data_IF_112829094671
#
_entry.id   IF_112829094671
#
_cell.length_a   1.000
_cell.length_b   1.000
_cell.length_c   1.000
_cell.angle_alpha   90.00
_cell.angle_beta   90.00
_cell.angle_gamma   90.00
#
_symmetry.space_group_name_H-M   'P 1'
#
loop_
_entity.id
_entity.type
_entity.pdbx_description
1 polymer ?
#
# COMPACT_ATOMS: atom_id res chain seq x y z
N UNK A 1 -10.86 26.25 53.14
CA UNK A 1 -10.93 24.77 53.54
C UNK A 1 -10.67 24.11 52.86
N UNK A 2 -9.50 23.79 53.17
CA UNK A 2 -8.44 22.57 53.37
C UNK A 2 -9.23 21.56 53.20
N UNK A 3 -8.44 20.28 52.53
CA UNK A 3 -7.61 19.37 53.07
C UNK A 3 -7.55 18.33 51.67
N UNK A 4 -6.35 17.98 50.94
CA UNK A 4 -5.45 17.08 51.12
C UNK A 4 -5.43 15.58 51.05
N UNK A 5 -4.84 15.02 50.03
CA UNK A 5 -5.45 13.71 50.48
C UNK A 5 -4.20 13.13 49.29
N UNK A 6 -2.92 13.33 49.50
CA UNK A 6 -1.96 12.17 49.22
C UNK A 6 -1.86 10.93 49.77
N UNK A 7 -2.01 9.84 48.58
CA UNK A 7 -1.15 8.45 48.96
C UNK A 7 -0.31 8.04 47.79
N UNK A 8 0.71 7.91 47.92
CA UNK A 8 1.69 7.23 47.32
C UNK A 8 1.69 5.72 47.97
N UNK A 9 2.08 5.00 46.97
CA UNK A 9 2.85 3.37 46.91
C UNK A 9 3.20 2.74 45.96
N UNK A 10 4.42 2.60 45.99
CA UNK A 10 5.85 1.92 46.17
C UNK A 10 5.38 0.93 45.37
N UNK A 11 6.77 0.78 44.62
CA UNK A 11 7.55 0.14 44.04
C UNK A 11 7.33 -2.24 44.21
N UNK A 12 7.74 -2.34 43.44
CA UNK A 12 7.84 -4.06 43.65
C UNK A 12 8.85 -4.41 42.03
N UNK A 13 10.25 -3.87 42.61
CA UNK A 13 11.13 -4.58 41.72
C UNK A 13 11.46 -6.19 41.45
N UNK A 14 11.06 -7.28 41.29
CA UNK A 14 11.71 -8.29 40.97
C UNK A 14 12.62 -8.63 40.18
N UNK A 15 13.98 -8.69 40.80
CA UNK A 15 15.06 -9.27 39.34
C UNK A 15 14.99 -10.59 40.23
N UNK A 16 15.19 -11.79 39.16
CA UNK A 16 15.47 -12.99 39.33
C UNK A 16 16.58 -13.43 38.48
N UNK A 17 17.89 -13.64 38.77
CA UNK A 17 18.62 -13.97 38.45
C UNK A 17 18.86 -15.00 37.17
N UNK A 18 20.42 -15.41 36.82
CA UNK A 18 20.66 -16.62 36.01
C UNK A 18 20.70 -17.38 36.66
N UNK A 19 20.35 -18.71 35.95
CA UNK A 19 21.48 -19.84 35.83
C UNK A 19 21.91 -20.24 34.30
N UNK A 20 23.14 -20.53 34.68
CA UNK A 20 24.08 -21.38 33.14
C UNK A 20 24.04 -22.65 33.99
N UNK A 21 23.72 -23.40 32.31
CA UNK A 21 24.01 -24.84 32.79
C UNK A 21 24.65 -25.46 31.02
N UNK A 22 25.88 -25.39 31.07
CA UNK A 22 26.64 -26.38 30.08
C UNK A 22 26.25 -27.71 30.27
N UNK A 23 25.91 -27.84 29.20
CA UNK A 23 26.26 -29.82 28.59
C UNK A 23 27.09 -29.83 27.43
N UNK A 24 28.06 -30.01 27.59
CA UNK A 24 28.61 -30.57 26.50
C UNK A 24 28.75 -32.23 26.52
N UNK A 25 28.20 -32.52 25.22
CA UNK A 25 28.07 -34.18 24.94
C UNK A 25 28.23 -33.84 23.43
N UNK A 26 29.23 -34.39 22.55
CA UNK A 26 29.95 -35.09 21.59
C UNK A 26 28.90 -36.23 21.02
N UNK A 27 28.63 -36.41 19.84
CA UNK A 27 28.20 -37.22 19.22
C UNK A 27 28.38 -37.20 17.90
N UNK A 28 29.55 -37.75 17.30
CA UNK A 28 29.83 -37.94 16.01
C UNK A 28 28.97 -38.96 15.40
N UNK A 29 27.88 -38.57 14.47
CA UNK A 29 27.64 -39.70 13.24
C UNK A 29 27.37 -39.14 12.42
N UNK A 30 28.41 -39.96 11.56
CA UNK A 30 28.15 -40.22 9.80
C UNK A 30 27.11 -39.08 8.74
N UNK A 31 28.23 -38.87 7.63
CA UNK A 31 27.90 -38.00 6.65
C UNK A 31 27.29 -39.24 5.67
N UNK A 32 25.24 -38.79 5.68
CA UNK A 32 24.92 -40.04 4.02
C UNK A 32 24.57 -38.21 3.53
N UNK A 33 25.05 -38.54 2.49
CA UNK A 33 24.76 -37.02 1.79
C UNK A 33 24.17 -37.32 0.80
N UNK A 34 23.03 -37.15 0.99
CA UNK A 34 21.81 -37.49 0.38
C UNK A 34 21.60 -36.03 -0.51
N UNK A 35 22.77 -36.70 -1.69
CA UNK A 35 21.77 -35.34 -3.29
C UNK A 35 20.88 -35.49 -3.34
N UNK A 36 20.08 -35.00 -2.87
CA UNK A 36 18.82 -34.55 -3.29
C UNK A 36 18.83 -33.48 -4.73
N UNK A 37 18.58 -33.84 -5.42
CA UNK A 37 18.99 -32.80 -6.88
C UNK A 37 17.43 -32.56 -6.93
N UNK A 38 17.03 -31.06 -6.39
CA UNK A 38 15.55 -30.77 -6.63
C UNK A 38 15.76 -30.18 -8.01
N UNK A 39 15.32 -30.66 -9.05
CA UNK A 39 15.34 -29.70 -10.15
C UNK A 39 14.54 -28.54 -10.09
N UNK A 40 14.97 -27.80 -9.47
CA UNK A 40 14.18 -26.02 -9.94
C UNK A 40 13.93 -26.28 -11.19
N UNK A 41 12.75 -26.77 -11.53
CA UNK A 41 11.91 -26.26 -13.09
C UNK A 41 12.10 -24.93 -12.60
N UNK A 42 12.87 -24.55 -13.60
CA UNK A 42 12.69 -22.89 -13.82
C UNK A 42 12.30 -22.71 -14.81
N UNK A 43 10.89 -23.00 -15.37
CA UNK A 43 10.03 -22.26 -15.94
C UNK A 43 10.41 -20.83 -17.00
N UNK A 44 11.18 -21.20 -16.69
CA UNK A 44 12.12 -18.86 -17.28
C UNK A 44 10.97 -19.23 -18.86
N UNK A 45 9.95 -19.18 -18.65
CA UNK A 45 8.80 -19.12 -19.89
C UNK A 45 9.14 -17.64 -20.03
N UNK A 46 9.94 -16.64 -21.21
CA UNK A 46 9.84 -15.31 -21.22
C UNK A 46 8.77 -14.47 -21.54
N UNK A 47 8.49 -14.11 -20.08
CA UNK A 47 7.01 -13.12 -20.10
C UNK A 47 7.01 -12.69 -21.06
N UNK A 48 6.15 -12.58 -22.07
CA UNK A 48 5.39 -12.15 -23.24
C UNK A 48 4.99 -10.67 -22.98
N UNK A 49 5.35 -9.42 -23.61
CA UNK A 49 5.26 -7.61 -23.16
C UNK A 49 3.93 -7.56 -22.79
N UNK A 50 2.96 -8.24 -23.69
CA UNK A 50 1.45 -8.30 -23.99
C UNK A 50 1.30 -9.27 -22.32
N UNK A 51 1.67 -9.73 -21.49
CA UNK A 51 1.47 -10.25 -20.31
C UNK A 51 1.69 -9.38 -19.36
N UNK A 52 2.37 -8.25 -19.76
CA UNK A 52 2.66 -7.25 -18.54
C UNK A 52 1.73 -6.16 -18.85
N UNK A 53 0.61 -6.17 -19.88
CA UNK A 53 -0.06 -4.99 -20.25
C UNK A 53 -1.00 -5.06 -19.18
N UNK A 54 -1.95 -4.29 -18.42
CA UNK A 54 -2.98 -4.29 -17.83
C UNK A 54 -4.04 -2.49 -18.44
N UNK A 55 -5.44 -3.24 -18.63
CA UNK A 55 -6.15 -2.44 -19.25
C UNK A 55 -6.99 -1.98 -18.11
N UNK A 56 -7.41 -0.43 -17.87
CA UNK A 56 -7.89 0.19 -17.15
C UNK A 56 -9.06 1.06 -17.59
N UNK A 57 -10.06 1.32 -16.35
CA UNK A 57 -11.21 2.07 -17.08
C UNK A 57 -11.43 3.61 -16.44
N UNK A 58 -10.75 4.65 -16.97
CA UNK A 58 -11.27 5.80 -16.24
C UNK A 58 -11.84 6.64 -16.60
N UNK A 59 -13.21 7.05 -15.28
CA UNK A 59 -14.08 7.86 -15.46
C UNK A 59 -13.64 9.25 -15.13
N UNK A 60 -13.60 10.34 -16.40
CA UNK A 60 -13.11 11.34 -15.60
C UNK A 60 -14.33 12.53 -14.80
N UNK A 61 -13.87 13.71 -14.57
CA UNK A 61 -15.01 14.80 -13.92
C UNK A 61 -16.19 14.70 -14.53
N UNK A 62 -15.86 15.03 -15.94
CA UNK A 62 -17.26 15.17 -16.88
C UNK A 62 -17.65 14.07 -17.06
N UNK A 63 -17.25 12.91 -16.77
CA UNK A 63 -18.19 11.66 -16.55
C UNK A 63 -17.54 10.72 -17.43
N UNK A 64 -17.20 11.32 -18.66
CA UNK A 64 -16.76 10.58 -20.13
C UNK A 64 -15.84 9.28 -19.40
N UNK A 65 -15.71 8.05 -20.00
CA UNK A 65 -15.48 6.94 -19.99
C UNK A 65 -13.96 6.63 -21.17
N UNK A 66 -12.93 6.95 -20.17
CA UNK A 66 -11.38 6.77 -21.20
C UNK A 66 -10.47 5.43 -20.81
N UNK A 67 -10.31 4.79 -21.71
CA UNK A 67 -9.71 3.36 -21.79
C UNK A 67 -7.88 3.78 -21.43
N UNK A 68 -7.49 3.07 -20.36
CA UNK A 68 -5.57 4.15 -19.93
C UNK A 68 -5.18 2.73 -19.85
N UNK A 69 -4.00 2.84 -20.63
CA UNK A 69 -3.22 0.82 -20.49
C UNK A 69 -1.91 1.72 -19.21
N UNK A 70 -1.43 0.64 -18.50
CA UNK A 70 -0.69 0.55 -17.57
C UNK A 70 0.32 -0.41 -17.99
N UNK A 71 0.94 -0.94 -16.95
CA UNK A 71 2.51 -1.82 -17.35
C UNK A 71 2.27 -2.41 -15.40
N UNK A 72 2.11 -3.46 -15.14
CA UNK A 72 2.21 -4.71 -13.82
C UNK A 72 3.64 -4.05 -13.32
N UNK A 73 3.26 -3.58 -12.02
CA UNK A 73 4.19 -3.51 -10.89
C UNK A 73 4.72 -1.69 -11.38
N UNK A 74 3.73 -1.06 -11.96
CA UNK A 74 3.41 0.95 -12.52
C UNK A 74 2.63 1.19 -11.19
N UNK A 75 2.84 2.01 -10.42
CA UNK A 75 1.42 2.64 -9.66
C UNK A 75 0.39 3.39 -10.65
N UNK A 76 -0.63 3.24 -9.90
CA UNK A 76 -2.42 3.32 -10.96
C UNK A 76 -1.76 5.27 -11.32
N UNK A 77 -1.35 5.76 -10.47
CA UNK A 77 -0.95 7.42 -10.87
C UNK A 77 0.02 7.67 -12.32
N UNK A 78 0.87 6.51 -12.06
CA UNK A 78 1.56 6.94 -13.30
C UNK A 78 0.83 6.42 -14.20
N UNK A 79 0.26 5.12 -14.49
CA UNK A 79 -0.93 5.40 -15.57
C UNK A 79 -1.84 6.55 -15.78
N UNK A 80 -2.10 6.98 -14.85
CA UNK A 80 -3.31 8.22 -15.51
C UNK A 80 -2.60 9.53 -16.03
N UNK A 81 -1.09 9.92 -15.24
CA UNK A 81 -0.24 10.76 -15.93
C UNK A 81 0.25 10.73 -17.15
N UNK A 82 0.51 9.53 -17.80
CA UNK A 82 0.73 9.30 -18.95
C UNK A 82 -0.15 9.20 -20.27
N UNK A 83 -1.18 8.97 -19.22
CA UNK A 83 -2.52 9.33 -20.19
C UNK A 83 -3.22 10.90 -20.06
N UNK A 84 -2.02 11.88 -19.27
CA UNK A 84 -2.71 13.06 -18.98
C UNK A 84 -4.39 13.90 -18.27
N UNK A 85 -4.25 12.72 -17.49
CA UNK A 85 -5.39 12.58 -16.35
C UNK A 85 -5.20 12.95 -14.64
N UNK A 86 -4.45 13.21 -15.19
CA UNK A 86 -3.45 14.10 -13.46
C UNK A 86 -1.87 14.41 -14.65
N UNK A 87 -2.32 15.85 -13.26
CA UNK A 87 -0.83 16.51 -14.00
C UNK A 87 0.49 15.91 -13.13
N UNK A 88 1.50 15.76 -13.39
CA UNK A 88 2.37 15.56 -12.70
C UNK A 88 2.93 16.20 -11.75
N UNK A 89 3.39 17.74 -12.29
CA UNK A 89 3.60 18.19 -11.43
C UNK A 89 2.79 18.56 -10.16
N UNK A 90 1.57 17.92 -10.00
CA UNK A 90 0.23 18.56 -9.11
C UNK A 90 0.77 17.89 -7.93
N UNK A 91 1.45 16.41 -8.06
CA UNK A 91 1.36 15.28 -7.18
C UNK A 91 2.90 15.51 -6.48
N UNK A 92 2.91 16.12 -4.95
CA UNK A 92 3.92 15.76 -4.32
C UNK A 92 4.30 14.72 -3.06
N UNK A 93 5.08 14.03 -2.88
CA UNK A 93 5.35 13.61 -1.99
C UNK A 93 6.30 14.38 -0.55
N UNK A 94 5.47 14.29 0.44
CA UNK A 94 5.65 14.72 1.38
C UNK A 94 6.54 13.85 2.53
N UNK A 95 7.50 14.56 2.97
CA UNK A 95 8.34 14.00 3.96
C UNK A 95 7.63 13.21 5.01
N UNK A 96 6.09 13.64 5.79
CA UNK A 96 5.44 13.12 6.45
C UNK A 96 4.68 12.47 6.29
N UNK A 97 3.73 12.16 5.28
CA UNK A 97 2.65 12.28 4.79
C UNK A 97 2.84 11.08 3.77
N UNK A 98 2.21 10.72 3.14
CA UNK A 98 2.04 9.68 1.52
C UNK A 98 2.57 11.18 0.78
N UNK A 99 1.66 11.66 0.51
CA UNK A 99 1.93 12.84 -0.60
C UNK A 99 0.64 13.93 -0.18
N UNK A 100 0.19 14.61 -0.98
CA UNK A 100 -0.58 16.04 -1.49
C UNK A 100 -1.86 15.58 -1.50
N UNK A 101 -2.32 13.99 -1.93
CA UNK A 101 -3.23 13.86 -2.09
C UNK A 101 -4.37 14.19 -3.05
N UNK A 102 -3.38 14.87 -4.30
CA UNK A 102 -3.81 15.15 -5.42
C UNK A 102 -3.96 14.32 -6.15
N UNK A 103 -3.25 12.88 -6.16
CA UNK A 103 -3.61 11.75 -7.14
C UNK A 103 -4.97 10.60 -6.12
N UNK A 104 -5.63 11.27 -5.75
CA UNK A 104 -7.56 10.85 -5.09
C UNK A 104 -8.01 10.55 -6.38
N UNK A 105 -8.46 9.12 -5.95
CA UNK A 105 -8.83 8.51 -7.18
C UNK A 105 -10.03 7.32 -6.36
N UNK A 106 -11.51 7.34 -7.25
CA UNK A 106 -12.38 6.39 -6.57
C UNK A 106 -12.37 5.25 -7.30
N UNK A 107 -12.20 4.01 -6.79
CA UNK A 107 -12.22 2.40 -7.07
C UNK A 107 -13.35 2.08 -6.93
N UNK A 108 -13.95 1.46 -7.95
CA UNK A 108 -15.34 0.80 -7.74
C UNK A 108 -14.82 -1.15 -6.93
N UNK A 109 -16.65 -0.96 -6.17
CA UNK A 109 -16.56 -1.97 -4.60
C UNK A 109 -15.56 -3.72 -5.33
N UNK A 110 -15.87 -4.04 -6.33
CA UNK A 110 -15.03 -5.11 -6.54
C UNK A 110 -13.77 -5.13 -6.89
N UNK A 111 -13.44 -3.94 -7.21
CA UNK A 111 -11.39 -4.08 -7.68
C UNK A 111 -11.03 -3.76 -6.27
N UNK A 112 -11.86 -2.67 -5.22
CA UNK A 112 -11.23 -2.54 -3.66
C UNK A 112 -10.87 -3.91 -3.03
N UNK A 113 -11.64 -4.80 -3.22
CA UNK A 113 -11.86 -6.19 -2.45
C UNK A 113 -10.73 -7.09 -2.70
N UNK A 114 -9.71 -7.05 -4.00
CA UNK A 114 -8.02 -7.06 -4.85
C UNK A 114 -7.33 -6.74 -4.48
N UNK A 115 -7.41 -5.11 -3.88
CA UNK A 115 -6.92 -4.17 -3.65
C UNK A 115 -6.12 -4.57 -2.04
N UNK A 116 -4.75 -4.52 -1.86
CA UNK A 116 -4.08 -4.32 -0.37
C UNK A 116 -4.98 -3.45 -0.15
N UNK A 117 -5.19 -3.78 1.60
CA UNK A 117 -6.19 -2.50 2.68
C UNK A 117 -4.98 -1.40 1.82
N UNK A 118 -5.71 -0.04 2.15
CA UNK A 118 -5.35 1.22 3.10
C UNK A 118 -4.66 1.58 4.34
N UNK A 119 -2.79 1.90 3.70
CA UNK A 119 -2.33 2.57 4.37
C UNK A 119 -2.73 3.26 5.80
N UNK A 120 -2.64 3.44 6.99
CA UNK A 120 -2.68 4.23 7.68
C UNK A 120 -2.32 5.65 7.62
N UNK A 121 -1.32 5.79 6.88
CA UNK A 121 -0.90 7.31 6.35
C UNK A 121 -1.27 7.46 5.00
N UNK A 122 -2.21 6.54 3.97
CA UNK A 122 -3.29 6.98 2.98
C UNK A 122 -4.44 7.13 3.53
N UNK A 123 -4.95 6.77 4.39
CA UNK A 123 -6.15 6.77 5.28
C UNK A 123 -6.04 8.28 5.80
N UNK A 124 -5.20 8.12 6.75
CA UNK A 124 -4.55 9.88 7.11
C UNK A 124 -4.96 10.81 5.97
N UNK A 125 -3.72 11.15 4.92
CA UNK A 125 -4.08 12.15 3.97
C UNK A 125 -5.55 11.89 3.28
N UNK A 126 -5.95 11.02 2.95
CA UNK A 126 -7.39 10.95 2.36
C UNK A 126 -8.61 12.13 3.37
N UNK A 127 -8.04 11.48 4.67
CA UNK A 127 -9.37 11.78 5.47
C UNK A 127 -8.97 13.80 5.52
N UNK A 128 -7.87 13.78 6.06
CA UNK A 128 -7.16 15.26 5.53
C UNK A 128 -7.79 15.94 4.85
N UNK A 129 -7.67 15.54 3.46
CA UNK A 129 -8.21 16.51 2.58
C UNK A 129 -9.57 16.53 2.27
N UNK A 130 -10.52 15.23 3.18
CA UNK A 130 -11.79 15.75 3.27
C UNK A 130 -12.36 16.66 3.65
N UNK A 131 -12.95 17.39 3.15
CA UNK A 131 -14.05 18.60 4.08
C UNK A 131 -14.58 18.17 5.38
N UNK A 132 -15.35 17.14 5.44
CA UNK A 132 -16.05 16.52 6.54
C UNK A 132 -15.11 15.87 6.61
N UNK A 133 -14.04 15.43 6.54
CA UNK A 133 -13.16 14.56 7.53
C UNK A 133 -13.55 12.61 7.66
N UNK A 134 -14.95 12.69 6.38
CA UNK A 134 -15.08 10.90 6.90
C UNK A 134 -14.65 10.78 5.24
N UNK A 135 -14.35 8.91 5.69
CA UNK A 135 -13.08 8.65 4.76
C UNK A 135 -14.21 8.16 3.86
N UNK A 136 -14.12 8.45 2.28
CA UNK A 136 -14.60 7.19 1.32
C UNK A 136 -14.25 6.32 1.28
N UNK A 137 -14.96 5.27 1.82
CA UNK A 137 -14.52 3.88 1.41
C UNK A 137 -14.15 3.83 -0.08
N UNK A 138 -14.56 3.99 -1.07
CA UNK A 138 -13.86 4.23 -2.40
C UNK A 138 -12.87 4.89 -2.67
N UNK A 139 -12.35 5.74 -2.09
CA UNK A 139 -11.06 6.53 -1.81
C UNK A 139 -9.79 5.68 -2.00
N UNK A 140 -8.78 6.12 -2.58
CA UNK A 140 -7.54 5.25 -2.74
C UNK A 140 -6.51 6.62 -2.86
N UNK A 141 -5.27 6.39 -3.09
CA UNK A 141 -4.12 7.44 -3.49
C UNK A 141 -3.69 6.60 -4.87
N UNK A 142 -3.69 7.28 -6.12
CA UNK A 142 -3.08 6.34 -6.81
C UNK A 142 -1.92 6.20 -6.96
N UNK A 143 -1.17 6.51 -5.60
CA UNK A 143 0.63 6.42 -5.83
C UNK A 143 0.53 5.49 -4.95
N UNK A 144 -0.14 5.00 -4.09
CA UNK A 144 -0.29 3.52 -3.24
C UNK A 144 -0.46 2.51 -4.00
N UNK A 145 -1.56 2.48 -4.95
CA UNK A 145 -2.48 1.77 -5.81
C UNK A 145 -1.29 0.88 -7.03
N UNK A 146 -0.60 -0.37 -6.67
CA UNK A 146 0.29 -1.03 -7.84
C UNK A 146 -0.28 -1.85 -8.52
N UNK A 147 -0.13 -1.58 -10.22
CA UNK A 147 -1.22 -2.31 -10.66
C UNK A 147 -0.66 -3.91 -11.17
N UNK A 148 -1.44 -4.82 -11.40
CA UNK A 148 -1.38 -6.14 -11.60
C UNK A 148 -1.99 -6.76 -12.56
N UNK A 149 -2.12 -8.30 -12.66
CA UNK A 149 -2.70 -8.75 -13.81
C UNK A 149 -4.34 -8.68 -13.37
N UNK A 150 -4.61 -8.57 -11.99
CA UNK A 150 -5.80 -8.63 -11.47
C UNK A 150 -6.61 -7.50 -11.47
N UNK A 151 -5.70 -6.36 -12.06
CA UNK A 151 -6.99 -5.31 -12.24
C UNK A 151 -7.23 -4.85 -13.78
N UNK A 152 -6.75 -6.05 -14.76
CA UNK A 152 -7.48 -6.06 -15.88
C UNK A 152 -8.84 -6.02 -15.90
N UNK A 153 -9.28 -4.85 -16.60
CA UNK A 153 -11.01 -3.99 -16.84
C UNK A 153 -10.88 -3.29 -15.14
N UNK A 154 -10.38 -2.73 -14.24
CA UNK A 154 -10.37 -2.04 -13.26
C UNK A 154 -11.07 -0.39 -13.71
N UNK A 155 -12.01 -0.47 -12.77
CA UNK A 155 -12.81 1.03 -13.39
C UNK A 155 -12.43 1.92 -12.32
N UNK A 156 -12.22 3.08 -12.43
CA UNK A 156 -11.52 4.18 -11.89
C UNK A 156 -11.96 5.48 -11.90
N UNK A 157 -12.91 6.05 -11.04
CA UNK A 157 -13.10 7.18 -11.25
C UNK A 157 -12.17 8.59 -10.92
N UNK A 158 -12.19 9.74 -11.37
CA UNK A 158 -11.55 10.75 -10.50
C UNK A 158 -12.55 12.01 -10.28
N UNK A 159 -12.36 12.15 -9.02
CA UNK A 159 -12.90 13.21 -8.19
C UNK A 159 -12.79 14.67 -8.97
N UNK A 160 -14.12 15.55 -8.82
CA UNK A 160 -13.51 16.97 -9.08
C UNK A 160 -12.22 17.69 -8.87
N UNK A 161 -11.69 18.61 -9.78
CA UNK A 161 -10.58 19.53 -9.25
C UNK A 161 -10.84 19.97 -8.01
N UNK A 162 -10.23 19.93 -7.24
CA UNK A 162 -10.49 20.85 -6.05
C UNK A 162 -10.52 22.74 -6.23
N UNK A 163 -11.35 23.88 -5.42
CA UNK A 163 -10.83 24.89 -6.09
C UNK A 163 -10.11 25.92 -5.72
N UNK A 164 -8.72 25.50 -5.06
CA UNK A 164 -7.40 25.37 -4.42
C UNK A 164 -6.35 24.22 -5.25
N UNK A 165 -6.83 23.75 -6.66
CA UNK A 165 -5.73 23.32 -6.91
C UNK A 165 -5.67 23.47 -8.92
N UNK A 166 -6.70 24.63 -8.91
CA UNK A 166 -6.55 25.65 -10.38
C UNK A 166 -5.60 26.63 -10.51
N UNK A 167 -4.97 26.63 -10.91
CA UNK A 167 -3.96 27.75 -11.02
C UNK A 167 -4.36 29.08 -11.37
#
# INVERSE_FOLDING_TARGET
>A
MAIAGLQRLSTHLHRTTATSSTFSLLSKSLLTRTTTTAAATSTGGSRKVSDRIVKLFAIDFEGQKREIIGLTGQTLLKALTNHGLIDPASHRLEEIDACSSECEVHIAQEWLQKLPEASYDEQYVLRRNQRNRVLNKHARLGCQVVLTQEHQGMVVALPEPKPWDTP
#
